data_IF_072616876871
#
_entry.id   IF_072616876871
#
_cell.length_a   1.000
_cell.length_b   1.000
_cell.length_c   1.000
_cell.angle_alpha   90.00
_cell.angle_beta   90.00
_cell.angle_gamma   90.00
#
_symmetry.space_group_name_H-M   'P 1'
#
loop_
_entity.id
_entity.type
_entity.pdbx_description
1 polymer ?
#
# COMPACT_ATOMS: atom_id res chain seq x y z
N UNK A 1 10.24 -10.65 -5.16
CA UNK A 1 8.54 -11.01 -4.52
C UNK A 1 8.07 -10.41 -5.74
N UNK A 2 7.03 -11.09 -6.34
CA UNK A 2 5.79 -10.96 -7.01
C UNK A 2 5.05 -9.73 -7.19
N UNK A 3 5.16 -8.42 -7.41
CA UNK A 3 4.12 -7.48 -6.97
C UNK A 3 3.40 -7.53 -8.67
N UNK A 4 1.91 -7.53 -8.74
CA UNK A 4 1.55 -7.11 -9.59
C UNK A 4 0.18 -5.71 -9.13
N UNK A 5 0.32 -5.11 -10.17
CA UNK A 5 -0.55 -3.73 -9.78
C UNK A 5 -1.39 -3.85 -11.65
N UNK A 6 -2.89 -3.56 -11.35
CA UNK A 6 -3.84 -3.08 -12.19
C UNK A 6 -4.34 -2.03 -12.38
N UNK A 7 -5.08 -1.52 -13.03
CA UNK A 7 -5.89 -0.26 -13.01
C UNK A 7 -6.71 -0.28 -14.53
N UNK A 8 -7.87 0.24 -14.97
CA UNK A 8 -8.34 0.35 -16.01
C UNK A 8 -7.88 1.81 -16.80
N UNK A 9 -6.76 2.40 -16.28
CA UNK A 9 -6.06 2.98 -17.21
C UNK A 9 -4.77 3.18 -16.13
N UNK A 10 -3.55 3.25 -17.59
CA UNK A 10 -2.27 3.35 -16.71
C UNK A 10 -1.30 4.18 -17.60
N UNK A 11 -0.60 5.32 -17.12
CA UNK A 11 0.27 6.25 -17.84
C UNK A 11 1.81 6.35 -17.31
N UNK A 12 2.51 6.09 -18.19
CA UNK A 12 3.82 5.70 -17.23
C UNK A 12 4.84 7.00 -18.16
N UNK A 13 5.71 7.50 -17.51
CA UNK A 13 6.57 8.46 -17.96
C UNK A 13 7.27 7.77 -19.24
N UNK A 14 7.89 9.00 -19.64
CA UNK A 14 8.85 8.61 -20.69
C UNK A 14 9.83 7.89 -20.48
N UNK A 15 10.64 7.92 -19.10
CA UNK A 15 11.92 7.00 -19.02
C UNK A 15 11.29 6.01 -18.08
N UNK A 16 10.11 5.47 -17.96
CA UNK A 16 9.93 4.86 -17.15
C UNK A 16 9.90 4.72 -15.33
N UNK A 17 10.26 5.99 -15.30
CA UNK A 17 10.26 5.70 -13.82
C UNK A 17 9.27 5.97 -12.73
N UNK A 18 7.77 6.14 -13.61
CA UNK A 18 6.59 6.60 -12.32
C UNK A 18 5.49 5.84 -13.10
N UNK A 19 4.77 4.88 -12.67
CA UNK A 19 3.39 4.05 -13.68
C UNK A 19 1.91 4.98 -12.67
N UNK A 20 1.40 5.52 -13.60
CA UNK A 20 0.05 6.29 -12.51
C UNK A 20 -1.08 5.32 -13.39
N UNK A 21 -1.32 4.33 -12.49
CA UNK A 21 -2.88 3.90 -12.23
C UNK A 21 -3.90 4.16 -11.65
N UNK A 22 -5.24 4.59 -12.51
CA UNK A 22 -6.31 5.10 -12.11
C UNK A 22 -7.38 3.83 -12.20
N UNK A 23 -8.78 4.12 -11.75
CA UNK A 23 -9.58 3.49 -11.97
C UNK A 23 -10.09 2.03 -11.36
N UNK A 24 -10.40 1.76 -10.32
CA UNK A 24 -10.18 0.19 -9.38
C UNK A 24 -8.38 -0.19 -9.79
N UNK A 25 -7.78 0.56 -9.18
CA UNK A 25 -6.70 0.57 -9.19
C UNK A 25 -5.96 -0.60 -7.79
N UNK A 26 -5.26 -1.68 -8.23
CA UNK A 26 -5.00 -2.57 -7.14
C UNK A 26 -3.53 -3.26 -7.09
N UNK A 27 -3.04 -3.54 -6.55
CA UNK A 27 -1.67 -3.91 -6.10
C UNK A 27 -1.64 -4.90 -4.81
N UNK A 28 -1.01 -6.28 -5.32
CA UNK A 28 -1.09 -7.34 -4.47
C UNK A 28 0.46 -7.62 -4.93
N UNK A 29 0.69 -8.04 -3.58
CA UNK A 29 2.47 -8.35 -3.71
C UNK A 29 2.21 -9.84 -2.63
N UNK A 30 3.27 -10.99 -3.07
CA UNK A 30 2.70 -12.22 -2.40
C UNK A 30 3.90 -12.29 -1.44
N UNK A 31 3.50 -13.11 -0.53
CA UNK A 31 4.46 -12.66 1.09
C UNK A 31 5.45 -13.75 0.66
N UNK A 32 6.78 -12.88 1.25
CA UNK A 32 7.95 -13.14 1.27
C UNK A 32 8.54 -12.84 2.38
N UNK A 33 10.01 -13.64 2.56
CA UNK A 33 10.62 -13.35 4.16
C UNK A 33 9.61 -13.36 5.51
N UNK A 34 9.59 -12.23 5.98
CA UNK A 34 8.74 -11.90 7.17
C UNK A 34 7.42 -11.34 6.39
N UNK A 35 7.87 -10.52 5.27
CA UNK A 35 6.66 -9.92 4.96
C UNK A 35 5.06 -10.62 4.63
N UNK A 36 4.24 -10.03 5.14
CA UNK A 36 2.96 -10.74 4.83
C UNK A 36 2.29 -10.34 3.31
N UNK A 37 1.39 -11.13 2.95
CA UNK A 37 0.66 -10.13 1.96
C UNK A 37 0.45 -9.09 1.63
N UNK A 38 -0.01 -8.34 0.72
CA UNK A 38 -0.37 -7.09 0.49
C UNK A 38 -1.21 -6.54 -0.27
N UNK A 39 -2.57 -6.26 -0.06
CA UNK A 39 -3.42 -5.94 -0.96
C UNK A 39 -3.91 -4.49 -0.68
N UNK A 40 -3.76 -3.61 -1.45
CA UNK A 40 -4.53 -2.06 -2.11
C UNK A 40 -4.96 -1.91 -3.37
N UNK A 41 -6.02 -1.65 -2.22
CA UNK A 41 -7.22 -0.98 -3.32
C UNK A 41 -7.39 0.65 -3.37
N UNK A 42 -7.18 1.30 -4.22
CA UNK A 42 -7.79 2.87 -4.54
C UNK A 42 -7.98 3.23 -5.96
N UNK A 43 -8.53 4.52 -6.01
CA UNK A 43 -8.87 4.66 -6.82
C UNK A 43 -7.11 5.22 -7.82
N UNK A 44 -6.76 5.56 -7.19
CA UNK A 44 -5.24 5.94 -7.70
C UNK A 44 -4.60 5.43 -7.16
N UNK A 45 -3.21 4.78 -7.72
CA UNK A 45 -2.07 4.37 -7.15
C UNK A 45 -0.40 4.85 -7.89
N UNK A 46 0.19 5.17 -7.30
CA UNK A 46 1.43 5.62 -8.42
C UNK A 46 2.35 4.58 -7.64
N UNK A 47 3.30 3.95 -8.53
CA UNK A 47 4.37 2.41 -8.87
C UNK A 47 5.65 3.84 -9.22
N UNK A 48 6.35 3.45 -8.20
CA UNK A 48 8.50 3.83 -8.99
C UNK A 48 9.02 2.96 -8.72
N UNK A 49 9.02 2.47 -9.69
CA UNK A 49 9.61 1.01 -9.96
C UNK A 49 11.13 0.90 -9.82
N UNK A 50 11.78 2.17 -10.01
CA UNK A 50 13.29 2.25 -9.66
C UNK A 50 13.62 2.46 -7.70
N UNK A 51 12.90 2.83 -6.97
CA UNK A 51 12.95 2.79 -5.94
C UNK A 51 11.83 1.88 -4.95
N UNK A 52 11.39 1.28 -5.73
CA UNK A 52 10.48 -0.33 -5.14
C UNK A 52 9.52 0.10 -4.45
N UNK A 53 8.22 1.56 -4.70
CA UNK A 53 7.76 1.99 -3.62
C UNK A 53 6.26 2.38 -4.74
N UNK A 54 5.42 2.17 -3.90
CA UNK A 54 3.89 2.27 -4.23
C UNK A 54 3.42 3.34 -3.60
N UNK A 55 2.77 4.23 -3.37
CA UNK A 55 2.03 5.36 -3.08
C UNK A 55 0.62 5.51 -3.47
N UNK A 56 -0.18 6.59 -3.09
CA UNK A 56 -1.07 7.34 -3.25
C UNK A 56 -1.64 7.86 -2.40
N UNK A 57 -2.66 9.42 -2.70
CA UNK A 57 -2.77 10.20 -1.82
C UNK A 57 -4.37 10.59 -1.93
N UNK A 58 -5.24 9.14 -2.44
CA UNK A 58 -6.35 9.32 -2.03
C UNK A 58 -7.15 7.82 -1.23
N UNK A 59 -8.06 8.15 -0.75
CA UNK A 59 -8.48 6.94 -0.18
C UNK A 59 -8.27 5.83 -0.67
N UNK A 60 -7.78 4.64 0.71
CA UNK A 60 -6.82 3.30 0.14
C UNK A 60 -7.55 2.20 0.87
N UNK A 61 -7.81 0.89 0.57
CA UNK A 61 -8.06 0.16 1.83
C UNK A 61 -6.65 -0.88 1.31
N UNK A 62 -6.19 -0.72 2.72
CA UNK A 62 -4.91 -1.40 2.61
C UNK A 62 -5.04 -2.82 3.91
N UNK A 63 -4.53 -3.89 2.82
CA UNK A 63 -4.33 -4.86 3.54
C UNK A 63 -3.33 -5.55 3.78
N UNK A 64 -2.62 -5.85 4.50
CA UNK A 64 -1.37 -6.27 5.31
C UNK A 64 -1.47 -7.51 5.82
N UNK A 65 -1.33 -8.95 5.04
CA UNK A 65 -2.07 -9.75 6.09
C UNK A 65 -3.29 -9.98 6.27
N UNK A 66 -3.48 -10.19 7.89
CA UNK A 66 -4.43 -10.21 8.12
C UNK A 66 -4.98 -9.07 8.81
N UNK A 67 -4.51 -7.84 9.23
CA UNK A 67 -4.41 -6.79 9.43
C UNK A 67 -5.26 -5.89 7.99
N UNK A 68 -6.55 -4.91 8.38
CA UNK A 68 -6.68 -3.91 7.46
C UNK A 68 -7.09 -3.00 7.96
N UNK A 69 -6.67 -2.00 7.09
CA UNK A 69 -6.59 -0.47 7.53
C UNK A 69 -7.68 0.04 6.11
N UNK A 70 -8.24 1.19 6.47
CA UNK A 70 -8.71 2.37 5.89
C UNK A 70 -8.40 3.20 6.07
N UNK A 71 -7.67 4.32 4.78
CA UNK A 71 -6.84 5.85 5.49
C UNK A 71 -6.74 6.69 3.66
N UNK A 72 -6.46 7.93 4.09
CA UNK A 72 -6.67 8.28 3.29
C UNK A 72 -4.75 8.89 3.01
N UNK A 73 -4.52 8.00 1.80
CA UNK A 73 -3.11 7.94 1.70
C UNK A 73 -2.21 6.68 2.04
N UNK A 74 -1.21 6.47 1.35
CA UNK A 74 -0.26 5.06 1.80
C UNK A 74 0.76 5.10 1.03
N UNK A 75 1.89 4.79 1.83
CA UNK A 75 3.31 4.67 1.23
C UNK A 75 3.51 3.07 1.64
N UNK A 76 3.89 2.25 0.27
CA UNK A 76 4.59 0.88 0.64
C UNK A 76 6.17 0.84 0.09
N UNK A 77 7.26 1.24 1.17
CA UNK A 77 8.87 1.49 0.61
C UNK A 77 9.25 0.17 0.95
N UNK A 78 9.52 -0.47 -0.29
CA UNK A 78 10.21 -2.47 -0.42
C UNK A 78 11.44 -2.25 0.15
N UNK A 79 12.15 -1.50 -0.07
CA UNK A 79 13.73 -0.92 0.32
C UNK A 79 13.81 -1.19 1.60
N UNK A 80 13.17 -0.15 2.57
CA UNK A 80 13.33 -0.37 3.83
C UNK A 80 12.62 -1.18 4.48
N UNK A 81 11.49 -1.51 4.12
CA UNK A 81 10.92 -2.29 4.14
C UNK A 81 9.30 -1.76 5.19
N UNK A 82 8.88 -0.66 4.82
CA UNK A 82 8.19 0.65 5.62
C UNK A 82 6.67 0.22 5.06
N UNK A 83 5.27 0.10 5.24
CA UNK A 83 4.51 0.58 5.05
C UNK A 83 3.61 1.56 5.73
N UNK A 84 3.15 2.64 5.32
CA UNK A 84 2.23 3.94 5.70
C UNK A 84 1.36 3.71 5.79
N UNK A 85 0.16 4.51 6.76
CA UNK A 85 -1.22 4.05 5.96
C UNK A 85 -1.57 5.85 6.97
N UNK A 86 -1.77 7.10 5.96
CA UNK A 86 -1.83 8.41 6.76
C UNK A 86 -3.55 8.20 6.91
N UNK A 87 -4.18 9.00 7.97
CA UNK A 87 -5.05 9.41 8.13
C UNK A 87 -5.98 8.42 8.51
N UNK A 88 -5.42 7.43 8.62
CA UNK A 88 -6.64 5.95 8.97
C UNK A 88 -7.62 6.30 10.01
N UNK A 89 -8.87 5.74 9.35
CA UNK A 89 -10.02 5.90 9.56
C UNK A 89 -11.04 4.67 10.36
N UNK A 90 -10.25 3.34 10.14
CA UNK A 90 -10.89 2.56 9.93
C UNK A 90 -10.10 0.96 10.28
N UNK A 91 -8.90 1.04 11.42
CA UNK A 91 -7.92 -0.11 11.54
C UNK A 91 -8.40 -1.34 12.50
N UNK A 92 -8.08 -2.31 11.42
CA UNK A 92 -8.12 -3.86 12.26
C UNK A 92 -6.52 -4.54 12.00
N UNK A 93 -6.44 -4.61 12.98
CA UNK A 93 -4.90 -5.19 13.43
C UNK A 93 -5.33 -6.07 14.04
N UNK A 94 -4.37 -7.40 13.65
CA UNK A 94 -4.83 -8.79 14.24
C UNK A 94 -3.18 -8.44 15.16
N UNK A 95 -3.63 -9.35 16.19
CA UNK A 95 -2.09 -9.89 17.24
C UNK A 95 -0.88 -9.89 16.91
N UNK A 96 -0.63 -10.76 15.95
CA UNK A 96 0.22 -11.08 15.16
C UNK A 96 1.30 -10.05 14.23
N UNK A 97 0.52 -9.05 14.17
CA UNK A 97 1.33 -7.92 12.52
C UNK A 97 1.01 -7.06 13.36
N UNK A 98 0.66 -6.79 14.12
CA UNK A 98 0.33 -5.01 14.64
C UNK A 98 1.73 -4.35 14.86
N UNK A 99 2.68 -5.49 14.83
CA UNK A 99 3.95 -5.25 15.69
C UNK A 99 4.54 -4.91 14.05
N UNK A 100 4.13 -5.25 12.84
CA UNK A 100 5.02 -4.94 11.52
C UNK A 100 4.56 -4.00 10.75
N UNK A 101 3.20 -3.24 11.14
CA UNK A 101 2.22 -2.21 10.64
C UNK A 101 2.64 -1.14 11.43
N UNK A 102 2.50 -0.11 10.62
CA UNK A 102 2.56 1.55 11.00
C UNK A 102 1.58 2.20 10.69
N UNK A 103 0.40 2.67 11.53
CA UNK A 103 -0.60 3.56 10.50
C UNK A 103 -0.46 5.30 11.14
N UNK A 104 -0.14 6.12 10.19
CA UNK A 104 0.28 7.25 10.83
C UNK A 104 -1.00 8.22 11.63
N UNK A 105 -1.85 7.62 11.54
CA UNK A 105 -3.03 8.39 12.16
C UNK A 105 -3.77 7.24 13.06
N UNK A 106 -3.47 6.74 13.19
CA UNK A 106 -3.70 5.40 14.21
C UNK A 106 -3.76 5.62 15.49
N UNK A 107 -4.64 6.24 16.08
CA UNK A 107 -4.49 6.57 17.71
C UNK A 107 -5.09 5.59 18.40
N UNK A 108 -4.92 4.89 18.76
CA UNK A 108 -5.19 3.72 20.10
C UNK A 108 -5.64 5.08 20.72
N UNK A 109 -5.65 5.63 21.02
CA UNK A 109 -5.99 5.89 22.48
C UNK A 109 -6.35 6.53 22.98
N UNK A 110 -6.12 5.91 23.48
CA UNK A 110 -6.46 6.07 23.62
C UNK A 110 -7.03 5.71 24.14
#
# INVERSE_FOLDING_TARGET
PITVATGNKAIMDQDGSRITLTGDAHLHRVPYDDRPALDVTSEKLILLPDEDVAYTDMPALVQNGKSRINGKGMRDDNESRTLEVLSASDVKISGEESRTQRTENATPND
#
